data_IF_759847615954
#
_entry.id   IF_759847615954
#
_cell.length_a   1.000
_cell.length_b   1.000
_cell.length_c   1.000
_cell.angle_alpha   90.00
_cell.angle_beta   90.00
_cell.angle_gamma   90.00
#
_symmetry.space_group_name_H-M   'P 1'
#
loop_
_entity.id
_entity.type
_entity.pdbx_description
1 polymer ?
#
# COMPACT_ATOMS: atom_id res chain seq x y z
N UNK A 1 -24.70 -1.34 -0.96
CA UNK A 1 -23.48 -2.10 -1.40
C UNK A 1 -23.34 -2.31 -3.20
N UNK A 2 -21.82 -1.04 -3.16
CA UNK A 2 -21.62 -0.91 -4.50
C UNK A 2 -20.69 -2.15 -4.95
N UNK A 3 -21.13 -2.91 -5.66
CA UNK A 3 -19.89 -4.16 -6.32
C UNK A 3 -20.27 -3.77 -7.42
N UNK A 4 -18.97 -2.35 -7.52
CA UNK A 4 -18.55 -2.00 -8.46
C UNK A 4 -17.15 -2.89 -8.95
N UNK A 5 -17.08 -3.22 -9.76
CA UNK A 5 -16.24 -4.17 -10.87
C UNK A 5 -15.12 -3.79 -10.49
N UNK A 6 -14.28 -4.99 -9.23
CA UNK A 6 -12.42 -4.64 -9.29
C UNK A 6 -11.98 -4.02 -10.03
N UNK A 7 -10.99 -3.10 -9.72
CA UNK A 7 -9.38 -2.42 -10.80
C UNK A 7 -9.25 -3.80 -11.64
N UNK A 8 -9.09 -3.91 -12.84
CA UNK A 8 -8.78 -5.46 -13.57
C UNK A 8 -6.96 -4.68 -13.85
N UNK A 9 -6.21 -5.70 -14.39
CA UNK A 9 -4.85 -6.06 -14.34
C UNK A 9 -4.87 -4.61 -16.02
N UNK A 10 -5.71 -4.98 -16.83
CA UNK A 10 -6.03 -3.74 -18.14
C UNK A 10 -5.93 -2.43 -17.73
N UNK A 11 -6.56 -2.01 -16.73
CA UNK A 11 -7.22 -0.71 -16.51
C UNK A 11 -5.47 0.18 -15.42
N UNK A 12 -4.99 -0.93 -15.02
CA UNK A 12 -3.49 -0.84 -14.11
C UNK A 12 -2.60 -0.68 -15.23
N UNK A 13 -2.27 -1.45 -16.57
CA UNK A 13 -1.16 -1.67 -17.19
C UNK A 13 -1.58 -0.16 -17.93
N UNK A 14 -2.72 0.27 -18.28
CA UNK A 14 -3.31 1.34 -19.34
C UNK A 14 -2.34 2.50 -18.84
N UNK A 15 -2.52 2.56 -17.41
CA UNK A 15 -2.09 4.02 -16.43
C UNK A 15 -0.21 3.67 -16.65
N UNK A 16 0.74 2.96 -17.07
CA UNK A 16 1.88 2.08 -16.64
C UNK A 16 2.16 1.53 -15.56
N UNK A 17 1.43 1.29 -14.97
CA UNK A 17 1.34 -0.28 -13.50
C UNK A 17 0.90 -1.33 -14.08
N UNK A 18 2.10 -2.18 -13.52
CA UNK A 18 2.31 -3.71 -13.66
C UNK A 18 1.60 -4.39 -12.72
N UNK A 19 1.31 -5.09 -13.26
CA UNK A 19 0.68 -6.75 -12.45
C UNK A 19 0.76 -8.20 -12.64
N UNK A 20 1.33 -9.06 -11.57
CA UNK A 20 0.86 -9.85 -11.69
C UNK A 20 -0.72 -10.94 -10.91
N UNK A 21 -0.98 -12.03 -11.70
CA UNK A 21 -2.44 -12.98 -10.88
C UNK A 21 -2.27 -14.29 -10.20
N UNK A 22 -2.69 -14.45 -9.73
CA UNK A 22 -3.00 -15.48 -9.30
C UNK A 22 -3.70 -16.56 -10.35
N UNK A 23 -3.36 -17.73 -10.32
CA UNK A 23 -4.03 -18.55 -11.67
C UNK A 23 -5.50 -18.81 -11.55
N UNK A 24 -6.39 -18.09 -10.83
CA UNK A 24 -7.60 -17.55 -9.94
C UNK A 24 -8.03 -16.38 -11.00
N UNK A 25 -6.75 -15.43 -11.11
CA UNK A 25 -7.54 -14.35 -11.51
C UNK A 25 -7.45 -13.43 -11.02
N UNK A 26 -7.00 -13.57 -9.28
CA UNK A 26 -7.23 -12.05 -8.44
C UNK A 26 -5.92 -11.31 -8.70
N UNK A 27 -5.71 -10.43 -8.74
CA UNK A 27 -4.16 -9.66 -8.38
C UNK A 27 -3.71 -10.47 -7.26
N UNK A 28 -2.06 -10.40 -7.90
CA UNK A 28 -1.36 -10.76 -6.72
C UNK A 28 -0.39 -9.53 -6.37
N UNK A 29 0.28 -9.07 -7.33
CA UNK A 29 1.14 -7.80 -7.14
C UNK A 29 0.35 -6.72 -8.24
N UNK A 30 0.38 -5.83 -7.58
CA UNK A 30 0.61 -4.50 -8.38
C UNK A 30 2.04 -3.21 -7.95
N UNK A 31 2.28 -2.89 -9.11
CA UNK A 31 3.40 -2.24 -8.96
C UNK A 31 3.08 -1.19 -9.86
N UNK A 32 3.04 0.76 -8.93
CA UNK A 32 2.31 1.56 -9.68
C UNK A 32 3.21 2.60 -9.69
N UNK A 33 4.49 2.62 -9.30
CA UNK A 33 6.24 3.41 -8.82
C UNK A 33 6.33 3.82 -10.32
N UNK A 34 6.09 3.26 -11.36
CA UNK A 34 6.32 3.81 -13.12
C UNK A 34 4.94 4.01 -14.01
N UNK A 35 3.65 4.57 -12.81
CA UNK A 35 2.66 5.19 -13.57
C UNK A 35 2.78 6.29 -14.09
N UNK A 36 2.34 6.08 -15.35
CA UNK A 36 2.15 7.57 -16.37
C UNK A 36 0.90 8.61 -16.02
N UNK A 37 0.70 8.53 -15.04
CA UNK A 37 -0.22 9.27 -14.15
C UNK A 37 0.05 9.36 -12.68
N UNK A 38 -0.74 10.65 -11.95
CA UNK A 38 -0.58 11.01 -10.53
C UNK A 38 -1.37 9.39 -10.14
N UNK A 39 -1.10 8.76 -8.82
CA UNK A 39 -1.38 8.19 -8.29
C UNK A 39 -1.75 8.50 -6.50
N UNK A 40 -3.32 9.32 -6.76
CA UNK A 40 -3.68 9.73 -5.47
C UNK A 40 -4.41 9.19 -4.41
N UNK A 41 -5.20 9.87 -3.62
CA UNK A 41 -6.06 8.49 -2.16
C UNK A 41 -7.47 8.00 -3.07
N UNK A 42 -7.79 9.04 -4.13
CA UNK A 42 -8.97 8.54 -4.89
C UNK A 42 -8.81 7.51 -5.95
N UNK A 43 -7.08 7.40 -6.42
CA UNK A 43 -6.64 6.56 -7.90
C UNK A 43 -7.26 5.35 -6.40
N UNK A 44 -6.17 5.35 -5.26
CA UNK A 44 -5.92 4.33 -4.55
C UNK A 44 -7.61 3.50 -3.73
N UNK A 45 -8.53 4.11 -3.85
CA UNK A 45 -9.67 3.76 -3.41
C UNK A 45 -10.21 2.69 -4.75
N UNK A 46 -9.83 2.66 -5.88
CA UNK A 46 -10.05 1.77 -6.78
C UNK A 46 -9.75 0.53 -6.99
N UNK A 47 -8.13 -0.03 -5.60
CA UNK A 47 -8.19 -1.26 -5.03
C UNK A 47 -8.80 -1.50 -4.04
N UNK A 48 -10.27 -0.92 -3.75
CA UNK A 48 -11.03 -1.41 -2.17
C UNK A 48 -11.52 -2.69 -3.12
N UNK A 49 -11.77 -3.82 -2.44
CA UNK A 49 -12.00 -5.20 -2.34
C UNK A 49 -10.68 -5.92 -3.10
N UNK A 50 -9.75 -5.59 -3.46
CA UNK A 50 -8.70 -6.43 -3.71
C UNK A 50 -7.75 -7.31 -2.75
N UNK A 51 -9.03 -7.74 -1.94
CA UNK A 51 -8.68 -8.53 -0.39
C UNK A 51 -7.66 -9.46 -0.71
N UNK A 52 -7.14 -10.19 -1.81
CA UNK A 52 -6.27 -11.49 -2.50
C UNK A 52 -5.03 -10.80 -2.20
N UNK A 53 -5.40 -9.26 -2.53
CA UNK A 53 -3.55 -8.64 -3.01
C UNK A 53 -2.61 -8.72 -2.25
N UNK A 54 -1.10 -9.33 -2.69
CA UNK A 54 -0.05 -9.58 -1.78
C UNK A 54 0.67 -8.22 -1.46
N UNK A 55 1.19 -8.13 -2.56
CA UNK A 55 2.25 -6.87 -2.77
C UNK A 55 2.02 -5.39 -3.36
N UNK A 56 1.82 -4.57 -3.08
CA UNK A 56 1.37 -3.10 -3.74
C UNK A 56 2.94 -2.05 -3.14
N UNK A 57 3.28 -1.72 -4.29
CA UNK A 57 4.17 -0.66 -4.25
C UNK A 57 3.77 0.58 -4.87
N UNK A 58 3.35 2.00 -4.12
CA UNK A 58 2.92 3.15 -3.84
C UNK A 58 3.76 3.97 -4.29
N UNK A 59 5.20 3.52 -4.37
CA UNK A 59 6.76 4.47 -3.96
C UNK A 59 6.50 5.53 -4.62
N UNK A 60 6.34 6.59 -4.49
CA UNK A 60 6.13 8.15 -5.59
C UNK A 60 4.93 8.55 -5.53
N UNK A 61 4.29 7.90 -5.14
CA UNK A 61 2.56 7.90 -4.93
C UNK A 61 2.28 9.21 -4.46
N UNK A 62 1.57 10.53 -4.88
CA UNK A 62 0.63 11.40 -4.11
C UNK A 62 -0.24 11.09 -3.15
N UNK A 63 -0.45 10.38 -2.35
CA UNK A 63 -0.95 9.87 -1.42
C UNK A 63 -0.96 10.36 0.02
N UNK A 64 -1.37 10.30 0.74
CA UNK A 64 -1.96 10.91 2.07
C UNK A 64 -2.26 9.81 3.02
N UNK A 65 -2.25 10.25 4.62
CA UNK A 65 -2.69 9.43 5.45
C UNK A 65 -4.36 8.44 5.07
N UNK A 66 -5.06 9.87 4.08
CA UNK A 66 -6.43 9.19 3.71
C UNK A 66 -6.54 7.85 2.96
N UNK A 67 -4.95 7.52 2.14
CA UNK A 67 -5.41 6.36 1.53
C UNK A 67 -5.14 5.14 2.03
N UNK A 68 -4.84 5.02 3.39
CA UNK A 68 -4.71 3.79 4.83
C UNK A 68 -6.29 3.23 5.04
N UNK A 69 -6.89 3.80 4.83
CA UNK A 69 -8.42 3.43 5.17
C UNK A 69 -8.89 2.30 3.63
N UNK A 70 -8.33 2.64 2.91
CA UNK A 70 -8.23 1.91 1.60
C UNK A 70 -7.31 0.74 1.62
N UNK A 71 -5.83 0.87 2.30
CA UNK A 71 -4.99 0.04 2.15
C UNK A 71 -5.11 -0.99 3.95
N UNK A 72 -5.56 -0.71 4.64
CA UNK A 72 -5.85 -1.30 5.68
C UNK A 72 -7.01 -2.52 5.63
N UNK A 73 -7.48 -2.45 4.19
CA UNK A 73 -8.94 -3.24 4.03
C UNK A 73 -8.13 -4.17 3.40
N UNK A 74 -7.10 -4.25 2.81
CA UNK A 74 -6.49 -5.13 1.99
C UNK A 74 -5.77 -6.55 2.63
N UNK A 75 -7.08 -7.00 3.31
CA UNK A 75 -6.22 -8.02 4.09
C UNK A 75 -5.36 -9.16 3.89
N UNK A 76 -4.75 -9.22 2.83
CA UNK A 76 -3.69 -10.43 2.63
C UNK A 76 -2.79 -9.83 2.27
N UNK A 77 -2.10 -8.23 2.06
CA UNK A 77 -1.05 -7.80 2.30
C UNK A 77 -0.05 -8.38 2.89
N UNK A 78 1.12 -8.57 2.47
CA UNK A 78 2.17 -8.71 3.21
C UNK A 78 3.68 -8.24 2.79
N UNK A 79 3.11 -7.37 1.71
CA UNK A 79 4.30 -6.28 1.17
C UNK A 79 4.14 -5.01 0.61
N UNK A 80 4.30 -3.78 1.37
CA UNK A 80 3.40 -2.38 1.30
C UNK A 80 4.63 -1.33 0.88
N UNK A 81 4.98 -0.89 0.17
CA UNK A 81 6.24 0.49 -0.25
C UNK A 81 5.00 1.64 0.01
N UNK A 82 5.50 2.48 0.89
CA UNK A 82 4.82 3.42 0.98
C UNK A 82 6.09 4.76 0.80
N UNK A 83 7.61 4.62 0.21
CA UNK A 83 8.30 5.33 0.45
C UNK A 83 8.28 6.09 -0.74
N UNK A 84 8.67 7.81 -0.42
CA UNK A 84 8.35 9.24 -1.55
C UNK A 84 6.91 9.56 -0.73
N UNK A 85 6.09 9.23 -0.47
CA UNK A 85 4.62 9.23 0.22
C UNK A 85 4.78 10.42 1.33
N UNK A 86 3.70 11.20 1.29
CA UNK A 86 3.23 12.10 2.16
C UNK A 86 2.59 11.60 3.53
N UNK A 87 2.98 10.13 4.00
CA UNK A 87 2.65 9.46 4.81
C UNK A 87 3.09 10.31 6.22
N UNK A 88 2.26 10.38 7.55
CA UNK A 88 2.84 10.71 8.75
C UNK A 88 2.56 9.73 9.95
N UNK A 89 2.48 10.35 10.52
CA UNK A 89 2.42 9.30 12.01
C UNK A 89 1.53 8.49 13.16
N UNK A 90 0.44 9.67 12.13
CA UNK A 90 -1.03 9.35 12.17
C UNK A 90 -1.22 8.26 11.86
N UNK A 91 -0.96 7.70 10.30
CA UNK A 91 -1.28 6.95 9.51
C UNK A 91 -0.51 5.21 9.94
N UNK A 92 0.66 5.40 10.49
CA UNK A 92 1.03 4.39 10.86
C UNK A 92 0.46 3.54 12.20
N UNK A 93 -0.15 3.88 13.05
CA UNK A 93 -1.20 3.25 14.15
C UNK A 93 -2.48 2.80 13.25
N UNK A 94 -2.60 2.69 11.90
CA UNK A 94 -3.67 1.94 11.33
C UNK A 94 -2.38 0.93 10.84
N UNK A 95 -1.78 1.20 9.93
CA UNK A 95 -0.90 -0.15 9.62
C UNK A 95 -0.28 -1.26 10.85
N UNK A 96 -0.66 -1.03 12.16
CA UNK A 96 -0.73 -1.68 13.59
C UNK A 96 -1.71 -3.30 13.06
N UNK A 97 -2.50 -2.77 12.62
CA UNK A 97 -3.66 -4.10 12.14
C UNK A 97 -3.70 -4.55 11.17
N UNK A 98 -2.62 -4.19 10.52
CA UNK A 98 -2.62 -4.98 8.87
C UNK A 98 -1.86 -6.65 9.54
N UNK A 99 -2.27 -7.32 10.47
CA UNK A 99 -1.80 -8.14 10.72
C UNK A 99 -0.99 -9.52 9.65
N UNK A 100 -0.90 -9.22 8.71
CA UNK A 100 0.17 -9.95 7.34
C UNK A 100 1.04 -9.29 7.11
N UNK A 101 1.37 -8.22 7.41
CA UNK A 101 2.76 -7.43 6.44
C UNK A 101 3.85 -8.14 7.29
N UNK A 102 4.24 -8.37 6.22
CA UNK A 102 6.04 -8.95 6.80
C UNK A 102 6.95 -7.93 6.50
N UNK A 103 6.44 -7.10 5.04
CA UNK A 103 7.72 -5.74 4.73
C UNK A 103 6.70 -4.59 4.45
N UNK A 104 7.27 -3.33 5.55
CA UNK A 104 6.63 -2.17 5.50
C UNK A 104 7.88 -1.03 4.54
N UNK A 105 8.06 -0.12 3.74
CA UNK A 105 8.85 0.83 3.42
C UNK A 105 8.23 2.23 3.21
N UNK A 106 9.24 2.85 4.24
CA UNK A 106 8.40 3.98 4.60
C UNK A 106 9.55 5.12 4.26
N UNK A 107 10.54 4.64 3.48
CA UNK A 107 11.83 5.85 3.12
C UNK A 107 11.26 6.62 2.85
N UNK A 108 11.94 8.26 3.20
CA UNK A 108 11.45 9.44 2.91
C UNK A 108 10.07 9.81 2.56
N UNK A 109 8.98 9.51 3.71
CA UNK A 109 7.80 9.81 4.51
C UNK A 109 8.22 10.84 5.79
N UNK A 110 7.23 11.28 6.01
CA UNK A 110 6.94 12.47 6.84
C UNK A 110 7.01 11.41 8.30
N UNK A 111 7.16 10.66 8.54
CA UNK A 111 7.38 9.90 9.98
C UNK A 111 8.46 10.32 10.50
N UNK A 112 8.08 10.54 11.92
CA UNK A 112 9.11 10.57 12.96
C UNK A 112 10.11 9.27 13.39
N UNK A 113 11.31 9.91 13.67
CA UNK A 113 12.20 8.24 13.96
C UNK A 113 11.45 8.00 15.42
N UNK A 114 10.64 8.82 16.14
CA UNK A 114 10.28 8.46 17.86
C UNK A 114 9.25 7.39 17.21
N UNK A 115 8.25 7.57 16.09
CA UNK A 115 6.91 6.88 16.03
C UNK A 115 7.87 5.52 15.22
N UNK A 116 8.61 5.44 14.19
CA UNK A 116 9.09 4.31 13.38
C UNK A 116 9.87 3.31 14.34
N UNK A 117 10.20 3.72 15.52
CA UNK A 117 10.62 3.37 16.98
C UNK A 117 9.76 2.25 17.72
N UNK A 118 8.66 3.11 17.76
CA UNK A 118 7.62 2.84 18.23
C UNK A 118 6.83 1.82 17.68
N UNK A 119 6.68 1.72 16.48
CA UNK A 119 5.71 0.84 15.24
C UNK A 119 6.82 -1.03 15.47
N UNK A 120 8.20 -0.53 15.42
CA UNK A 120 8.93 -1.71 15.12
C UNK A 120 8.79 -2.01 16.75
N UNK A 121 8.43 -1.51 17.71
CA UNK A 121 8.46 -2.61 18.66
C UNK A 121 7.34 -3.07 18.77
N UNK A 122 5.74 -2.84 18.19
CA UNK A 122 4.54 -3.28 17.99
C UNK A 122 4.46 -4.27 17.17
N UNK A 123 5.08 -3.99 15.67
CA UNK A 123 5.47 -5.17 14.81
C UNK A 123 6.22 -6.02 14.99
N UNK A 124 6.02 -6.92 15.77
CA UNK A 124 7.32 -7.66 15.79
C UNK A 124 7.87 -8.73 14.58
N UNK A 125 6.95 -9.50 13.94
CA UNK A 125 6.98 -9.86 12.62
C UNK A 125 6.82 -9.20 11.14
N UNK A 126 7.11 -7.71 11.20
CA UNK A 126 7.36 -6.96 10.23
C UNK A 126 9.08 -6.04 9.98
N UNK A 127 9.36 -6.30 8.88
CA UNK A 127 10.38 -5.53 8.71
C UNK A 127 10.12 -4.44 7.73
N UNK A 128 10.26 -3.69 8.65
CA UNK A 128 10.76 -2.03 8.21
C UNK A 128 11.26 -1.53 7.97
N UNK A 129 11.52 -0.86 6.90
CA UNK A 129 12.44 -0.21 5.84
C UNK A 129 12.09 1.42 6.62
N UNK A 130 13.20 1.65 6.58
CA UNK A 130 13.16 3.00 7.15
C UNK A 130 14.78 4.08 6.84
N UNK A 131 14.73 5.26 6.20
CA UNK A 131 16.33 5.39 6.40
C UNK A 131 16.17 6.79 6.67
N UNK A 132 16.74 7.00 7.87
CA UNK A 132 17.07 8.38 8.37
C UNK A 132 17.80 9.71 7.34
#
# INVERSE_FOLDING_TARGET
MNTGKLITSEQINSIGGQTRRFKSGFLHTVNLREAEIVIDDQWVKKLTGQTKLVDLNLEGSDITDSALETLSKLSSLETLDLSETHITDRALDTLKNMHHLKVLALTSTQCSQEKIREIRAAMLNTRIIHID
#
